data_IF_476559967460
#
_entry.id   IF_476559967460
#
_cell.length_a   1.000
_cell.length_b   1.000
_cell.length_c   1.000
_cell.angle_alpha   90.00
_cell.angle_beta   90.00
_cell.angle_gamma   90.00
#
_symmetry.space_group_name_H-M   'P 1'
#
loop_
_entity.id
_entity.type
_entity.pdbx_description
1 polymer ?
#
# COMPACT_ATOMS: atom_id res chain seq x y z
N UNK A 1 7.23 3.74 -21.67
CA UNK A 1 7.59 3.18 -20.38
C UNK A 1 6.27 3.23 -19.18
N UNK A 2 5.93 2.00 -18.49
CA UNK A 2 5.52 2.24 -17.16
C UNK A 2 5.88 2.47 -15.85
N UNK A 3 6.00 3.43 -14.90
CA UNK A 3 6.18 3.83 -14.05
C UNK A 3 5.60 2.66 -12.76
N UNK A 4 6.13 1.94 -12.76
CA UNK A 4 5.40 0.98 -11.81
C UNK A 4 6.65 0.39 -10.45
N UNK A 5 5.93 1.24 -9.68
CA UNK A 5 6.39 0.37 -8.25
C UNK A 5 6.23 -0.52 -7.48
N UNK A 6 6.76 -1.14 -6.80
CA UNK A 6 6.34 -2.31 -5.54
C UNK A 6 6.54 -1.46 -4.42
N UNK A 7 5.81 -1.67 -3.49
CA UNK A 7 5.65 -1.18 -2.69
C UNK A 7 5.80 -2.54 -1.09
N UNK A 8 6.99 -2.22 -0.56
CA UNK A 8 6.82 -3.54 0.15
C UNK A 8 6.66 -2.91 1.89
N UNK A 9 6.43 -3.49 2.97
CA UNK A 9 5.77 -3.21 4.34
C UNK A 9 6.33 -4.52 4.89
N UNK A 10 7.48 -4.23 5.73
CA UNK A 10 7.97 -5.61 7.13
C UNK A 10 8.32 -7.02 5.81
N UNK A 11 8.90 -6.97 4.66
CA UNK A 11 9.44 -7.72 4.07
C UNK A 11 8.13 -8.66 2.85
N UNK A 12 7.07 -7.88 3.11
CA UNK A 12 6.11 -8.30 2.16
C UNK A 12 5.42 -7.30 1.52
N UNK A 13 5.12 -8.14 -0.16
CA UNK A 13 4.77 -7.23 -0.96
C UNK A 13 3.12 -6.42 -0.83
N UNK A 14 3.29 -5.31 -0.37
CA UNK A 14 2.34 -4.69 0.00
C UNK A 14 1.10 -4.50 -1.28
N UNK A 15 1.85 -4.12 -2.26
CA UNK A 15 1.14 -3.55 -3.57
C UNK A 15 1.83 -3.01 -4.75
N UNK A 16 1.19 -2.68 -5.64
CA UNK A 16 2.23 -2.38 -6.85
C UNK A 16 0.95 -0.73 -7.07
N UNK A 17 2.06 0.17 -7.58
CA UNK A 17 1.65 1.59 -7.60
C UNK A 17 1.69 1.64 -9.22
N UNK A 18 0.38 2.00 -9.78
CA UNK A 18 0.42 1.95 -11.41
C UNK A 18 -0.09 3.52 -11.47
N UNK A 19 1.05 4.36 -12.59
CA UNK A 19 0.89 5.71 -13.12
C UNK A 19 -0.60 5.91 -13.65
N UNK A 20 -1.23 6.62 -12.90
CA UNK A 20 -2.79 6.96 -13.24
C UNK A 20 -2.37 8.27 -13.35
N UNK A 21 -2.37 9.22 -15.15
CA UNK A 21 -1.99 10.47 -14.45
C UNK A 21 -0.70 11.39 -14.14
N UNK A 22 -0.86 12.85 -12.82
CA UNK A 22 0.04 13.11 -12.03
C UNK A 22 -0.27 12.36 -10.96
N UNK A 23 -0.59 11.11 -10.80
CA UNK A 23 -0.77 10.73 -9.45
C UNK A 23 -0.31 9.02 -9.76
N UNK A 24 -0.83 7.94 -8.91
CA UNK A 24 -0.33 6.52 -9.01
C UNK A 24 -1.60 5.72 -8.50
N UNK A 25 -1.88 4.99 -8.82
CA UNK A 25 -3.12 4.63 -8.62
C UNK A 25 -2.48 2.63 -7.53
N UNK A 26 -3.30 2.44 -6.60
CA UNK A 26 -2.39 1.63 -5.87
C UNK A 26 -3.17 -0.01 -6.01
N UNK A 27 -2.50 -1.14 -6.19
CA UNK A 27 -3.32 -2.24 -6.12
C UNK A 27 -2.94 -2.99 -5.06
N UNK A 28 -3.94 -3.90 -4.28
CA UNK A 28 -2.91 -4.69 -3.33
C UNK A 28 -2.84 -6.16 -3.91
N UNK A 29 -1.35 -6.13 -3.42
CA UNK A 29 -0.71 -7.71 -3.34
C UNK A 29 -1.60 -8.84 -2.37
N UNK A 30 -1.79 -8.32 -1.17
CA UNK A 30 -2.88 -9.15 0.13
C UNK A 30 -4.04 -8.46 0.54
N UNK A 31 -4.79 -9.73 1.19
CA UNK A 31 -5.74 -9.06 2.07
C UNK A 31 -5.51 -7.84 3.00
N UNK A 32 -4.51 -7.82 4.10
CA UNK A 32 -4.29 -6.57 4.61
C UNK A 32 -4.34 -5.50 4.27
N UNK A 33 -4.13 -5.42 2.91
CA UNK A 33 -4.07 -3.40 1.97
C UNK A 33 -4.98 -3.73 1.13
N UNK A 34 -5.97 -4.54 1.20
CA UNK A 34 -7.29 -4.24 0.60
C UNK A 34 -7.94 -3.09 0.32
N UNK A 35 -7.79 -2.39 1.66
CA UNK A 35 -8.26 -1.28 1.72
C UNK A 35 -8.08 -0.11 1.29
N UNK A 36 -6.70 -0.55 0.26
CA UNK A 36 -5.88 0.66 -0.31
C UNK A 36 -6.37 0.54 -1.78
N UNK A 37 -7.02 -0.52 -2.06
CA UNK A 37 -7.17 -0.83 -3.98
C UNK A 37 -7.68 0.42 -4.22
N UNK A 38 -7.40 1.11 -5.62
CA UNK A 38 -7.55 2.07 -6.08
C UNK A 38 -7.29 3.60 -5.65
N UNK A 39 -7.34 3.41 -4.56
CA UNK A 39 -6.57 4.68 -3.84
C UNK A 39 -5.25 5.26 -4.61
N UNK A 40 -5.33 6.56 -5.29
CA UNK A 40 -4.55 7.54 -5.70
C UNK A 40 -3.66 8.47 -5.13
N UNK A 41 -2.22 8.19 -5.08
CA UNK A 41 -1.76 9.14 -3.99
C UNK A 41 -0.45 9.62 -4.72
N UNK A 42 -0.28 10.89 -4.52
CA UNK A 42 0.99 12.02 -5.31
C UNK A 42 1.90 11.35 -5.80
N UNK A 43 2.55 10.26 -4.61
CA UNK A 43 3.91 9.35 -4.72
C UNK A 43 3.92 8.14 -4.06
N UNK A 44 5.31 7.64 -4.18
CA UNK A 44 5.30 6.10 -3.72
C UNK A 44 5.19 6.43 -2.19
N UNK A 45 5.94 7.69 -1.79
CA UNK A 45 6.25 7.70 0.10
C UNK A 45 5.14 7.70 0.40
N UNK A 46 4.03 8.24 -0.01
CA UNK A 46 2.61 8.76 1.00
C UNK A 46 1.85 7.39 0.61
N UNK A 47 2.08 6.75 -0.22
CA UNK A 47 1.50 5.17 -0.43
C UNK A 47 2.10 4.19 0.65
N UNK A 48 3.12 4.36 0.79
CA UNK A 48 4.11 3.42 1.64
C UNK A 48 3.59 3.76 3.29
N UNK A 49 3.68 4.76 3.66
CA UNK A 49 3.06 5.49 4.57
C UNK A 49 1.46 4.86 4.89
N UNK A 50 0.33 4.62 4.20
CA UNK A 50 -0.46 4.22 4.68
C UNK A 50 -0.49 3.02 4.45
N UNK A 51 -0.11 1.83 3.82
CA UNK A 51 0.20 0.88 3.85
C UNK A 51 1.06 0.40 5.03
N UNK A 52 2.06 1.14 5.71
CA UNK A 52 2.22 0.84 7.20
C UNK A 52 1.58 1.29 8.32
N UNK A 53 0.36 1.96 8.14
CA UNK A 53 -0.50 2.22 8.92
C UNK A 53 -1.70 1.04 9.24
N UNK A 54 -1.87 0.27 8.11
CA UNK A 54 -2.79 -1.12 8.05
C UNK A 54 -2.16 -2.31 8.78
N UNK A 55 -0.66 -2.38 8.51
CA UNK A 55 0.31 -3.42 9.16
C UNK A 55 0.37 -3.34 10.69
N UNK A 56 0.68 -1.77 11.06
CA UNK A 56 0.11 -1.71 12.32
C UNK A 56 -1.00 -1.38 13.77
N UNK A 57 -2.06 -1.41 12.58
CA UNK A 57 -3.51 -1.57 13.20
C UNK A 57 -4.13 -2.99 13.14
N UNK A 58 -3.19 -3.73 12.58
CA UNK A 58 -3.67 -5.51 12.00
C UNK A 58 -2.51 -5.84 13.50
N UNK A 59 -1.63 -5.50 13.32
CA UNK A 59 -1.10 -6.00 15.13
C UNK A 59 -1.48 -5.81 16.36
N UNK A 60 -2.18 -4.43 16.42
CA UNK A 60 -2.49 -4.11 17.33
C UNK A 60 -4.03 -4.57 17.85
N UNK A 61 -4.81 -5.12 16.75
CA UNK A 61 -5.51 -5.79 17.20
C UNK A 61 -5.46 -7.23 17.57
N UNK A 62 -4.46 -7.37 17.11
CA UNK A 62 -3.96 -8.97 17.35
C UNK A 62 -3.31 -9.22 18.38
N UNK A 63 -2.83 -8.00 19.41
CA UNK A 63 -2.62 -8.18 20.43
C UNK A 63 -3.71 -7.92 21.72
N UNK A 64 -4.80 -7.14 21.61
CA UNK A 64 -5.88 -7.00 22.19
C UNK A 64 -6.84 -8.12 22.53
N UNK A 65 -6.87 -9.34 21.42
CA UNK A 65 -7.57 -10.18 21.75
C UNK A 65 -7.20 -11.77 22.44
#
# INVERSE_FOLDING_TARGET
>A
MFDNTLIEVDDHAAGILVRAGQAFAFHALELPFQSLEGVTFPDAATAERAARRLTRRAAAERLAG
#
